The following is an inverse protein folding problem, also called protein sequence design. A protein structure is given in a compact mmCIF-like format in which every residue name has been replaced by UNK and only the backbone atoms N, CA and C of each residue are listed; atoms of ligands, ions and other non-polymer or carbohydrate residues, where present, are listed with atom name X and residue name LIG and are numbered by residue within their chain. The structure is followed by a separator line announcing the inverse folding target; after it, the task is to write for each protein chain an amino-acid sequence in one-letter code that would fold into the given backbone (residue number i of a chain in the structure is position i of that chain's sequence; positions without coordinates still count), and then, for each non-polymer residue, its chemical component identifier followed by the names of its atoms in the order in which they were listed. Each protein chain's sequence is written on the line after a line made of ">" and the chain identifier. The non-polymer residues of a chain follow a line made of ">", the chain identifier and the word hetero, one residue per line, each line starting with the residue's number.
data_IF_091249201952
#
_entry.id   IF_091249201952
#
_cell.length_a   1.000
_cell.length_b   1.000
_cell.length_c   1.000
_cell.angle_alpha   90.00
_cell.angle_beta   90.00
_cell.angle_gamma   90.00
#
_symmetry.space_group_name_H-M   'P 1'
#
loop_
_entity.id
_entity.type
_entity.pdbx_description
1 polymer ?
#
# COMPACT_ATOMS: atom_id res chain seq x y z
N UNK A 1 86.79 6.73 -46.53
CA UNK A 1 85.94 7.66 -47.40
C UNK A 1 84.67 6.72 -47.63
N UNK A 2 83.28 7.21 -47.33
CA UNK A 2 81.79 6.13 -47.66
C UNK A 2 81.22 5.02 -46.31
N UNK A 3 80.76 4.65 -45.90
CA UNK A 3 78.96 5.80 -45.95
C UNK A 3 78.46 5.05 -45.02
N UNK A 4 77.59 5.15 -43.91
CA UNK A 4 76.91 5.09 -43.03
C UNK A 4 75.42 4.42 -43.94
N UNK A 5 74.81 4.00 -43.45
CA UNK A 5 73.52 3.31 -43.90
C UNK A 5 73.10 3.20 -43.15
N UNK A 6 71.64 4.11 -42.88
CA UNK A 6 70.93 3.73 -41.49
C UNK A 6 69.35 3.24 -41.77
N UNK A 7 68.94 2.71 -40.61
CA UNK A 7 67.60 1.64 -40.55
C UNK A 7 66.20 1.73 -41.34
N UNK A 8 65.77 0.90 -41.63
CA UNK A 8 64.36 1.27 -41.94
C UNK A 8 63.68 -0.45 -41.26
N UNK A 9 63.32 -0.40 -40.12
CA UNK A 9 63.06 -1.22 -39.06
C UNK A 9 61.19 -0.63 -39.07
N UNK A 10 60.05 -1.12 -40.05
CA UNK A 10 58.89 -0.38 -39.17
C UNK A 10 58.41 -1.05 -38.39
N UNK A 11 58.33 -0.54 -37.12
CA UNK A 11 57.05 -0.86 -36.08
C UNK A 11 56.04 -0.34 -36.13
N UNK A 12 54.82 -1.27 -36.47
CA UNK A 12 53.63 -1.19 -36.51
C UNK A 12 53.13 -1.17 -35.58
N UNK A 13 53.14 0.00 -34.53
CA UNK A 13 52.01 0.19 -33.46
C UNK A 13 50.83 -0.14 -33.80
N UNK A 14 50.15 -1.18 -33.36
CA UNK A 14 48.67 -1.13 -33.48
C UNK A 14 48.06 -0.38 -31.92
N UNK A 15 47.38 0.88 -32.07
CA UNK A 15 47.36 1.57 -31.04
C UNK A 15 45.77 0.39 -31.10
N UNK A 16 45.90 -0.33 -29.84
CA UNK A 16 44.81 -0.80 -29.31
C UNK A 16 43.91 0.71 -28.38
N UNK A 17 42.73 0.93 -29.10
CA UNK A 17 42.20 1.54 -28.89
C UNK A 17 41.28 0.88 -27.51
N UNK A 18 41.84 0.62 -26.24
CA UNK A 18 41.54 0.57 -24.97
C UNK A 18 40.07 1.66 -24.74
N UNK A 19 38.78 1.05 -25.58
CA UNK A 19 37.51 1.63 -24.38
C UNK A 19 37.31 0.90 -23.49
N UNK A 20 38.30 2.14 -22.27
CA UNK A 20 37.76 1.90 -20.98
C UNK A 20 36.14 2.27 -20.92
N UNK A 21 35.24 0.74 -20.54
CA UNK A 21 34.13 0.99 -19.87
C UNK A 21 34.52 1.86 -19.09
N UNK A 22 33.47 2.84 -18.86
CA UNK A 22 33.59 3.80 -17.61
C UNK A 22 32.79 2.83 -16.36
N UNK A 23 33.55 3.14 -15.48
CA UNK A 23 32.80 1.92 -14.48
C UNK A 23 31.42 2.35 -13.96
N UNK A 24 30.76 0.88 -14.05
CA UNK A 24 29.10 1.23 -13.94
C UNK A 24 28.66 2.21 -12.78
N UNK A 25 28.20 3.34 -13.26
CA UNK A 25 27.90 4.36 -11.78
C UNK A 25 26.91 3.11 -10.24
N UNK A 26 27.42 2.73 -10.03
CA UNK A 26 27.00 2.14 -8.63
C UNK A 26 26.19 3.21 -7.51
N UNK A 27 24.95 3.94 -7.57
CA UNK A 27 24.37 4.97 -6.57
C UNK A 27 23.79 4.36 -5.67
N UNK A 28 23.71 5.11 -4.41
CA UNK A 28 22.92 5.07 -3.64
C UNK A 28 21.98 5.84 -3.32
N UNK A 29 20.71 5.15 -3.05
CA UNK A 29 19.43 6.28 -2.16
C UNK A 29 18.90 5.91 -1.63
N UNK A 30 18.61 6.98 -0.24
CA UNK A 30 17.77 7.10 0.79
C UNK A 30 16.27 7.42 0.68
N UNK A 31 15.94 6.53 1.24
CA UNK A 31 14.44 6.93 1.25
C UNK A 31 13.70 6.75 2.67
N UNK A 32 12.48 7.33 3.03
CA UNK A 32 11.91 7.07 3.99
C UNK A 32 10.62 7.20 4.35
N UNK A 33 9.61 7.36 5.30
CA UNK A 33 7.87 7.45 4.94
C UNK A 33 7.24 6.10 5.46
N UNK A 34 6.04 6.05 4.90
CA UNK A 34 5.06 4.93 5.24
C UNK A 34 5.17 3.91 4.98
N UNK A 35 5.23 3.36 6.59
CA UNK A 35 5.00 1.88 6.99
C UNK A 35 4.76 0.60 5.88
N UNK A 36 3.36 1.14 5.05
CA UNK A 36 2.48 0.64 4.25
C UNK A 36 3.55 0.09 3.07
N UNK A 37 4.34 1.00 2.54
CA UNK A 37 4.83 0.43 1.39
C UNK A 37 5.98 -0.90 1.76
N UNK A 38 6.76 -0.31 2.95
CA UNK A 38 7.51 -0.64 3.44
C UNK A 38 8.36 -2.68 3.34
N UNK A 39 6.82 -3.32 3.18
CA UNK A 39 7.21 -4.80 3.30
C UNK A 39 7.71 -5.02 1.47
N UNK A 40 6.71 -4.10 0.52
CA UNK A 40 7.46 -4.55 -1.08
C UNK A 40 8.35 -3.67 -1.62
N UNK A 41 8.87 -2.64 -0.30
CA UNK A 41 10.23 -1.99 -1.17
C UNK A 41 11.32 -2.91 -0.28
N UNK A 42 11.10 -3.57 0.91
CA UNK A 42 12.28 -4.29 1.07
C UNK A 42 12.65 -5.55 0.47
N UNK A 43 11.69 -6.23 -0.57
CA UNK A 43 11.98 -7.41 -1.07
C UNK A 43 11.65 -6.73 -2.47
N UNK A 44 11.79 -5.37 -2.85
CA UNK A 44 11.71 -5.53 -4.72
C UNK A 44 13.27 -4.50 -4.31
N UNK A 45 14.12 -3.95 -3.15
CA UNK A 45 15.47 -2.88 -3.27
C UNK A 45 16.67 -4.28 -3.32
N UNK A 46 16.52 -5.38 -2.86
CA UNK A 46 17.21 -6.62 -2.48
C UNK A 46 17.40 -7.18 -4.46
N UNK A 47 16.45 -6.95 -5.05
CA UNK A 47 16.56 -7.96 -6.41
C UNK A 47 17.13 -6.51 -7.42
N UNK A 48 16.70 -5.11 -6.92
CA UNK A 48 17.32 -4.13 -8.28
C UNK A 48 18.81 -3.72 -7.52
N UNK A 49 18.65 -4.17 -6.44
CA UNK A 49 20.69 -4.20 -6.05
C UNK A 49 20.86 -5.27 -6.88
N UNK A 50 20.35 -6.48 -6.64
CA UNK A 50 21.38 -7.67 -7.89
C UNK A 50 21.17 -6.61 -9.75
N UNK A 51 20.12 -6.07 -9.60
CA UNK A 51 19.94 -6.61 -11.30
C UNK A 51 20.82 -5.31 -12.02
N UNK A 52 20.53 -4.39 -10.92
CA UNK A 52 21.65 -2.83 -11.56
C UNK A 52 22.92 -2.06 -10.46
N UNK A 53 23.33 -2.94 -9.57
CA UNK A 53 24.07 -2.66 -8.24
C UNK A 53 24.02 -1.39 -7.65
N UNK A 54 22.69 -1.20 -7.97
CA UNK A 54 22.52 0.12 -7.31
C UNK A 54 21.76 -0.38 -5.60
N UNK A 55 22.25 0.98 -4.61
CA UNK A 55 21.43 0.61 -3.50
C UNK A 55 20.37 1.32 -2.46
N UNK A 56 19.11 0.69 -2.50
CA UNK A 56 18.30 1.70 -1.58
C UNK A 56 17.87 1.26 -0.37
N UNK A 57 18.09 2.35 0.88
CA UNK A 57 18.19 2.84 1.65
C UNK A 57 16.60 2.85 2.28
N UNK A 58 15.61 2.35 2.88
CA UNK A 58 14.10 3.03 3.27
C UNK A 58 14.16 2.35 4.49
N UNK A 59 13.85 3.89 5.46
CA UNK A 59 12.97 3.75 7.00
C UNK A 59 11.77 3.91 7.01
N UNK A 60 11.17 3.11 7.55
CA UNK A 60 9.55 3.33 7.78
C UNK A 60 9.63 3.76 9.18
N UNK A 61 8.28 4.83 8.83
CA UNK A 61 8.47 5.46 10.15
C UNK A 61 6.99 6.42 10.18
N UNK A 62 5.92 6.16 8.63
CA UNK A 62 4.71 7.29 8.90
C UNK A 62 4.92 7.98 7.46
N UNK A 63 4.08 8.02 6.80
CA UNK A 63 3.73 9.16 6.24
C UNK A 63 3.82 10.44 6.33
N UNK A 64 3.42 10.80 7.42
CA UNK A 64 4.02 12.09 8.08
C UNK A 64 5.92 12.28 8.03
N UNK A 65 6.41 11.11 8.86
CA UNK A 65 7.83 10.98 8.99
C UNK A 65 8.60 11.60 7.54
N UNK A 66 7.85 10.62 6.16
CA UNK A 66 8.51 10.66 5.13
C UNK A 66 8.40 11.73 4.49
N UNK A 67 6.96 12.67 4.67
CA UNK A 67 6.84 14.11 4.08
C UNK A 67 7.60 15.25 5.11
N UNK A 68 8.20 14.45 6.36
CA UNK A 68 8.95 15.82 7.12
C UNK A 68 10.31 15.80 6.37
N UNK A 69 10.94 14.29 6.26
CA UNK A 69 12.44 14.26 5.66
C UNK A 69 12.39 14.51 4.42
N UNK A 70 11.34 13.86 3.79
CA UNK A 70 11.32 14.73 2.31
C UNK A 70 11.32 16.09 2.07
N UNK A 71 10.99 16.87 2.77
CA UNK A 71 10.74 18.49 2.44
C UNK A 71 12.09 19.43 3.51
N UNK A 72 12.32 18.42 4.03
CA UNK A 72 13.81 18.53 5.16
C UNK A 72 15.48 18.30 4.48
N UNK A 73 14.69 18.03 3.01
CA UNK A 73 15.68 17.23 2.11
C UNK A 73 17.22 16.14 2.60
N UNK A 74 16.32 15.45 3.77
CA UNK A 74 17.28 14.39 4.59
C UNK A 74 17.27 12.79 3.75
N UNK A 75 16.15 12.71 3.02
CA UNK A 75 16.14 11.70 1.46
C UNK A 75 16.20 12.02 0.06
N UNK A 76 16.45 11.24 -0.60
CA UNK A 76 16.08 11.67 -2.28
C UNK A 76 14.85 10.88 -2.70
N UNK A 77 14.04 10.45 -1.53
CA UNK A 77 12.79 10.10 -2.37
C UNK A 77 11.74 10.03 -0.81
N UNK A 78 10.35 9.48 -0.90
CA UNK A 78 9.87 9.40 0.61
C UNK A 78 8.94 8.45 -0.11
N UNK A 79 7.73 7.36 1.27
CA UNK A 79 6.72 7.11 0.83
C UNK A 79 5.68 7.69 1.46
N UNK A 80 4.66 8.31 0.99
CA UNK A 80 3.13 8.68 1.67
C UNK A 80 1.61 7.95 1.00
N UNK A 81 1.00 7.62 1.70
CA UNK A 81 0.13 6.80 1.32
C UNK A 81 -1.20 7.76 0.90
N UNK A 82 -1.00 8.78 1.20
CA UNK A 82 -1.63 10.36 0.92
C UNK A 82 -0.88 11.49 0.47
N UNK A 83 -1.42 12.24 -0.36
CA UNK A 83 -0.98 13.54 -0.83
C UNK A 83 -0.28 14.49 0.61
N UNK A 84 0.08 15.57 0.08
CA UNK A 84 0.15 16.50 1.40
C UNK A 84 -1.13 17.42 1.48
N UNK A 85 -2.11 17.48 2.45
CA UNK A 85 -2.86 18.20 2.95
C UNK A 85 -2.95 20.06 2.65
N UNK A 86 -1.66 20.21 2.79
CA UNK A 86 -0.99 21.47 2.58
C UNK A 86 0.64 21.84 2.90
N UNK A 87 0.96 22.94 2.39
CA UNK A 87 2.81 22.48 2.48
C UNK A 87 3.64 21.80 1.90
N UNK A 88 2.98 21.66 0.67
CA UNK A 88 3.72 20.41 -0.39
C UNK A 88 4.62 21.50 -1.07
N UNK A 89 5.73 21.08 -0.86
CA UNK A 89 7.43 21.73 -1.35
C UNK A 89 6.99 22.13 -3.45
N UNK A 90 8.03 22.94 -3.30
CA UNK A 90 7.72 23.35 -5.03
C UNK A 90 8.46 21.97 -5.58
N UNK A 91 7.88 21.60 -7.10
CA UNK A 91 8.86 20.78 -7.68
C UNK A 91 8.49 19.37 -7.51
N UNK A 92 7.40 19.03 -6.15
CA UNK A 92 6.90 17.75 -5.46
C UNK A 92 6.08 17.26 -7.04
N UNK A 93 6.90 15.84 -7.30
CA UNK A 93 6.19 14.69 -8.09
C UNK A 93 5.59 13.61 -7.46
N UNK A 94 4.21 13.43 -7.06
CA UNK A 94 3.65 12.80 -6.64
C UNK A 94 3.50 10.73 -7.94
N UNK A 95 4.41 9.97 -7.46
CA UNK A 95 4.41 8.93 -8.46
C UNK A 95 3.66 7.65 -7.29
N UNK A 96 2.15 7.47 -8.14
CA UNK A 96 1.61 6.15 -7.71
C UNK A 96 2.31 4.55 -8.14
N UNK A 97 3.23 4.55 -7.11
CA UNK A 97 3.56 3.30 -7.20
C UNK A 97 3.52 1.72 -6.57
N UNK A 98 2.84 2.20 -5.47
CA UNK A 98 1.90 1.38 -4.49
C UNK A 98 0.48 0.93 -4.73
N UNK A 99 -0.25 -0.21 -4.51
CA UNK A 99 -1.57 -0.35 -4.22
C UNK A 99 -1.70 -1.65 -3.59
N UNK A 100 -2.51 -1.16 -2.17
CA UNK A 100 -2.81 -2.27 -1.10
C UNK A 100 -3.97 -1.88 -0.65
N UNK A 101 -4.96 -3.09 -0.72
CA UNK A 101 -5.77 -2.91 0.61
C UNK A 101 -5.05 -2.69 2.30
N UNK A 102 -6.37 -1.75 2.51
CA UNK A 102 -5.95 -1.04 4.50
C UNK A 102 -6.82 -2.48 4.85
N UNK A 103 -6.48 -3.86 5.39
CA UNK A 103 -7.19 -5.18 6.04
C UNK A 103 -7.99 -4.49 7.41
N UNK A 104 -9.49 -4.74 7.70
CA UNK A 104 -9.77 -4.51 8.97
C UNK A 104 -9.22 -5.87 9.75
N UNK A 105 -8.54 -6.45 10.26
CA UNK A 105 -7.42 -7.22 10.98
C UNK A 105 -7.95 -7.23 12.54
N UNK A 106 -8.44 -8.89 12.96
CA UNK A 106 -9.05 -8.82 14.60
C UNK A 106 -8.33 -10.41 14.78
N UNK A 107 -8.65 -10.59 16.28
CA UNK A 107 -8.11 -11.66 16.65
C UNK A 107 -9.28 -12.13 17.15
N UNK A 108 -9.94 -13.09 17.04
CA UNK A 108 -10.87 -13.99 17.40
C UNK A 108 -10.70 -15.40 17.32
N UNK A 109 -9.79 -15.97 18.75
CA UNK A 109 -9.33 -17.15 17.73
C UNK A 109 -10.36 -18.59 18.11
N UNK A 110 -11.44 -17.82 18.71
CA UNK A 110 -12.76 -19.51 18.54
C UNK A 110 -13.50 -18.48 17.51
N UNK A 111 -13.69 -17.61 16.68
CA UNK A 111 -14.15 -17.57 15.75
C UNK A 111 -13.36 -17.96 13.96
N UNK A 112 -14.57 -19.07 13.36
CA UNK A 112 -13.38 -20.02 12.57
C UNK A 112 -13.72 -19.52 11.12
N UNK A 113 -15.25 -18.53 11.14
CA UNK A 113 -15.41 -18.11 9.54
C UNK A 113 -14.98 -16.59 9.88
N UNK A 114 -14.84 -16.19 8.31
CA UNK A 114 -14.63 -14.52 8.40
C UNK A 114 -15.52 -13.65 8.73
N UNK A 115 -15.56 -12.51 9.86
CA UNK A 115 -16.44 -11.72 9.34
C UNK A 115 -16.55 -10.64 9.17
N UNK A 116 -18.04 -10.34 8.96
CA UNK A 116 -18.49 -9.08 7.86
C UNK A 116 -18.82 -7.75 8.47
N UNK A 117 -18.36 -6.61 7.91
CA UNK A 117 -18.86 -5.34 8.68
C UNK A 117 -19.45 -4.46 7.76
N UNK A 118 -20.20 -3.84 7.98
CA UNK A 118 -20.60 -2.58 7.02
C UNK A 118 -19.51 -1.69 7.29
N UNK A 119 -19.48 0.25 6.40
CA UNK A 119 -18.57 1.22 7.12
C UNK A 119 -19.26 1.10 8.21
N UNK A 120 -20.48 1.39 8.63
CA UNK A 120 -21.06 2.01 10.13
C UNK A 120 -21.04 1.28 11.25
N UNK A 121 -20.56 -0.26 10.92
CA UNK A 121 -20.19 -0.77 11.94
C UNK A 121 -18.70 -1.10 12.24
N UNK A 122 -17.93 -0.51 11.41
CA UNK A 122 -16.54 -0.09 11.04
C UNK A 122 -16.16 0.98 12.26
N UNK A 123 -17.33 2.17 11.76
CA UNK A 123 -16.74 3.35 12.42
C UNK A 123 -17.37 3.60 13.79
N UNK A 124 -18.79 2.99 14.21
CA UNK A 124 -19.12 2.55 15.06
C UNK A 124 -17.68 2.01 16.57
N UNK A 125 -17.32 1.03 15.74
CA UNK A 125 -16.28 0.14 16.57
C UNK A 125 -14.77 1.14 17.04
N UNK A 126 -14.76 1.64 15.82
CA UNK A 126 -13.53 2.57 15.94
C UNK A 126 -13.56 3.91 16.54
N UNK A 127 -15.32 4.73 16.98
CA UNK A 127 -15.80 5.82 17.50
C UNK A 127 -15.63 5.00 19.62
N UNK A 128 -15.71 3.71 19.01
CA UNK A 128 -16.11 3.25 20.71
C UNK A 128 -16.87 3.45 21.07
N UNK A 129 -18.24 3.74 20.28
CA UNK A 129 -19.60 3.14 20.94
C UNK A 129 -19.92 1.60 20.78
N UNK A 130 -19.11 0.64 20.28
CA UNK A 130 -19.84 -0.70 19.93
C UNK A 130 -18.49 -1.20 20.70
N UNK A 131 -18.38 -2.01 21.85
CA UNK A 131 -17.67 -1.85 23.28
C UNK A 131 -17.23 -3.44 22.94
N UNK A 132 -18.22 -4.54 22.81
CA UNK A 132 -18.43 -6.06 22.36
C UNK A 132 -18.40 -6.32 20.93
N UNK A 133 -17.87 -8.06 20.95
CA UNK A 133 -18.13 -8.44 19.58
C UNK A 133 -19.64 -9.43 19.26
N UNK A 134 -20.28 -9.17 20.28
CA UNK A 134 -21.43 -9.47 19.98
C UNK A 134 -22.74 -8.73 20.19
N UNK A 135 -22.34 -7.01 20.12
CA UNK A 135 -22.71 -6.04 19.52
C UNK A 135 -24.33 -6.49 18.95
N UNK A 136 -25.48 -6.14 18.86
CA UNK A 136 -26.43 -6.45 17.95
C UNK A 136 -26.28 -5.51 16.62
N UNK A 137 -25.74 -4.66 16.21
CA UNK A 137 -25.19 -3.91 15.00
C UNK A 137 -24.03 -5.32 14.53
N UNK A 138 -23.59 -5.93 15.06
CA UNK A 138 -22.13 -6.63 14.61
C UNK A 138 -23.02 -7.88 14.32
N UNK A 139 -23.70 -8.53 15.45
CA UNK A 139 -24.64 -9.92 14.80
C UNK A 139 -25.35 -9.74 13.70
N UNK A 140 -26.18 -8.88 13.74
CA UNK A 140 -27.09 -8.18 12.25
C UNK A 140 -26.70 -8.55 10.65
N UNK A 141 -25.34 -7.84 11.04
CA UNK A 141 -24.30 -7.93 9.20
C UNK A 141 -23.70 -9.25 9.27
N UNK A 142 -23.92 -10.33 10.70
CA UNK A 142 -23.31 -11.43 10.39
C UNK A 142 -24.11 -12.54 10.43
N UNK A 143 -25.84 -12.73 10.75
CA UNK A 143 -26.55 -13.27 10.76
C UNK A 143 -27.83 -13.18 9.73
N UNK A 144 -27.16 -13.76 8.91
CA UNK A 144 -27.76 -13.46 7.40
C UNK A 144 -27.30 -13.37 6.23
N UNK A 145 -28.12 -13.30 5.15
CA UNK A 145 -27.70 -13.63 3.52
C UNK A 145 -26.67 -12.30 3.34
N UNK A 146 -25.46 -13.06 2.88
CA UNK A 146 -24.22 -11.91 2.16
C UNK A 146 -23.87 -12.04 0.51
N UNK A 147 -23.71 -11.20 -0.09
CA UNK A 147 -23.50 -11.33 -1.14
C UNK A 147 -21.81 -11.11 -1.28
N UNK A 148 -21.17 -11.86 -1.80
CA UNK A 148 -19.55 -12.15 -1.69
C UNK A 148 -19.11 -12.54 -3.77
N UNK A 149 -18.30 -11.40 -3.81
CA UNK A 149 -18.24 -11.52 -5.73
C UNK A 149 -17.07 -12.83 -5.27
N UNK A 150 -16.45 -13.34 -6.60
CA UNK A 150 -15.52 -14.46 -6.93
C UNK A 150 -14.78 -13.92 -7.76
N UNK A 151 -13.59 -13.79 -8.06
CA UNK A 151 -12.87 -12.97 -8.98
C UNK A 151 -12.13 -14.14 -9.69
N UNK A 152 -12.23 -13.97 -10.99
CA UNK A 152 -11.26 -14.98 -11.87
C UNK A 152 -9.70 -14.92 -12.04
N UNK A 153 -9.32 -16.09 -11.12
CA UNK A 153 -7.31 -16.25 -10.79
C UNK A 153 -6.96 -16.83 -11.44
N UNK A 154 -5.80 -16.83 -11.71
CA UNK A 154 -4.72 -17.64 -12.19
C UNK A 154 -3.36 -18.03 -11.34
N UNK A 155 -2.93 -18.94 -11.69
CA UNK A 155 -1.41 -19.40 -10.89
C UNK A 155 -0.05 -19.21 -10.91
N UNK A 156 0.28 -18.75 -10.43
CA UNK A 156 1.62 -17.79 -10.67
C UNK A 156 2.43 -18.41 -10.01
N UNK A 157 4.35 -18.76 -10.40
CA UNK A 157 5.07 -19.29 -9.91
C UNK A 157 6.13 -18.01 -9.61
N UNK A 158 6.09 -18.05 -8.36
CA UNK A 158 7.18 -17.18 -7.34
C UNK A 158 8.13 -17.85 -6.86
N UNK A 159 8.70 -17.21 -6.27
CA UNK A 159 10.05 -17.75 -5.36
C UNK A 159 9.82 -17.44 -4.16
N UNK A 160 9.66 -17.66 -2.92
CA UNK A 160 9.92 -18.31 -1.67
C UNK A 160 11.15 -17.29 -0.77
N UNK A 161 11.07 -16.72 0.25
CA UNK A 161 12.26 -16.42 0.73
C UNK A 161 13.38 -17.31 0.50
N UNK A 162 13.43 -18.65 0.64
CA UNK A 162 14.52 -19.85 0.37
C UNK A 162 14.73 -19.61 -0.77
N UNK A 163 14.29 -19.44 -1.85
CA UNK A 163 14.36 -19.21 -3.35
C UNK A 163 13.56 -20.38 -3.95
N UNK A 164 13.03 -21.25 -3.12
CA UNK A 164 12.40 -22.24 -3.74
C UNK A 164 11.07 -21.51 -5.09
N UNK A 165 10.88 -22.24 -5.24
CA UNK A 165 9.14 -22.20 -6.53
C UNK A 165 7.74 -22.61 -5.35
N UNK A 166 6.90 -21.98 -5.33
CA UNK A 166 6.03 -21.78 -5.01
C UNK A 166 4.84 -21.37 -5.82
N UNK A 167 3.61 -21.97 -5.85
CA UNK A 167 2.53 -21.41 -6.63
C UNK A 167 1.67 -20.28 -5.53
N UNK A 168 1.39 -19.18 -6.54
CA UNK A 168 0.22 -18.36 -5.86
C UNK A 168 -0.70 -17.74 -6.73
N UNK A 169 -1.68 -17.99 -6.39
CA UNK A 169 -2.95 -17.24 -6.77
C UNK A 169 -3.24 -16.00 -6.73
N UNK A 170 -3.20 -15.26 -8.20
CA UNK A 170 -3.49 -14.10 -8.38
C UNK A 170 -4.58 -13.19 -9.09
N UNK A 171 -5.41 -12.70 -9.10
CA UNK A 171 -6.49 -12.36 -10.16
C UNK A 171 -6.27 -12.02 -11.43
N UNK A 172 -6.80 -12.02 -12.28
CA UNK A 172 -6.82 -12.05 -13.56
C UNK A 172 -7.58 -10.45 -13.97
N UNK A 173 -6.80 -9.74 -13.99
CA UNK A 173 -7.18 -8.38 -15.03
C UNK A 173 -7.04 -8.46 -16.31
N UNK A 174 -8.30 -7.55 -16.59
CA UNK A 174 -8.31 -6.83 -18.27
C UNK A 174 -6.89 -6.27 -18.48
N UNK A 175 -6.79 -5.84 -19.95
CA UNK A 175 -6.09 -4.32 -20.36
C UNK A 175 -5.77 -3.14 -19.38
N UNK A 176 -7.47 -2.77 -18.56
CA UNK A 176 -7.77 -1.51 -18.18
C UNK A 176 -7.28 -1.68 -16.34
N UNK A 177 -6.77 -3.25 -15.85
CA UNK A 177 -7.04 -2.94 -14.71
C UNK A 177 -7.98 -3.84 -14.13
N UNK A 178 -8.61 -3.93 -14.32
CA UNK A 178 -10.41 -4.61 -14.04
C UNK A 178 -10.12 -5.71 -13.52
N UNK A 179 -10.58 -6.61 -12.68
CA UNK A 179 -10.46 -7.86 -12.09
C UNK A 179 -11.87 -8.41 -12.94
N UNK A 180 -11.91 -9.53 -13.47
CA UNK A 180 -13.42 -9.96 -13.94
C UNK A 180 -14.17 -10.98 -12.50
N UNK A 181 -15.14 -10.60 -12.63
CA UNK A 181 -15.99 -11.28 -11.84
C UNK A 181 -16.63 -12.75 -12.35
N UNK A 182 -16.46 -13.51 -11.92
CA UNK A 182 -16.85 -14.83 -12.69
C UNK A 182 -18.59 -15.38 -11.88
N UNK A 183 -18.57 -15.06 -11.05
CA UNK A 183 -19.46 -15.51 -9.97
C UNK A 183 -19.87 -14.62 -8.90
N UNK A 184 -21.53 -14.68 -8.32
CA UNK A 184 -21.66 -13.85 -6.69
C UNK A 184 -21.93 -15.48 -5.70
N UNK A 185 -21.47 -15.46 -4.82
CA UNK A 185 -22.07 -16.29 -3.80
C UNK A 185 -22.59 -15.52 -3.06
N UNK A 186 -23.88 -15.86 -2.70
CA UNK A 186 -25.12 -15.43 -1.87
C UNK A 186 -25.05 -16.16 -0.22
N UNK A 187 -24.20 -16.32 0.59
CA UNK A 187 -24.06 -17.07 1.22
C UNK A 187 -25.01 -16.80 2.85
N UNK A 188 -26.13 -17.82 3.68
CA UNK A 188 -26.04 -17.45 4.65
C UNK A 188 -24.99 -17.41 5.77
N UNK A 189 -24.81 -16.59 6.38
CA UNK A 189 -24.05 -16.41 7.55
C UNK A 189 -24.66 -16.28 8.83
N UNK A 190 -23.89 -17.27 9.84
CA UNK A 190 -24.43 -17.60 10.81
C UNK A 190 -23.26 -17.23 12.02
N UNK A 191 -22.34 -16.51 11.96
CA UNK A 191 -21.34 -16.53 13.06
C UNK A 191 -21.76 -16.29 14.41
N UNK A 192 -21.22 -17.18 15.24
CA UNK A 192 -21.14 -17.20 16.43
C UNK A 192 -19.94 -15.98 17.28
N UNK A 193 -20.52 -14.80 17.49
CA UNK A 193 -19.78 -13.90 18.16
C UNK A 193 -19.90 -13.65 19.41
N UNK A 194 -18.41 -13.62 19.94
CA UNK A 194 -18.85 -13.68 21.75
C UNK A 194 -18.51 -12.36 22.51
N UNK A 195 -19.21 -12.89 23.51
CA UNK A 195 -19.51 -11.80 24.54
C UNK A 195 -18.28 -11.34 24.88
N UNK A 196 -16.93 -10.83 24.10
CA UNK A 196 -15.61 -10.37 24.48
C UNK A 196 -15.53 -9.15 24.09
N UNK A 197 -15.30 -8.12 24.68
CA UNK A 197 -14.65 -7.12 24.86
C UNK A 197 -13.65 -6.44 23.52
N UNK A 198 -14.18 -5.43 23.21
CA UNK A 198 -13.51 -5.31 21.95
C UNK A 198 -12.14 -4.43 22.10
N UNK A 199 -11.15 -4.07 21.92
CA UNK A 199 -9.82 -3.21 22.31
C UNK A 199 -9.21 -3.00 20.56
N UNK A 200 -9.53 -1.52 20.80
CA UNK A 200 -8.97 -1.06 19.22
C UNK A 200 -7.27 -0.85 19.59
N UNK A 201 -6.58 -1.31 18.41
CA UNK A 201 -5.09 -0.69 18.52
C UNK A 201 -5.44 0.36 17.33
N UNK A 202 -5.02 1.40 17.19
CA UNK A 202 -4.94 2.53 16.18
C UNK A 202 -3.47 3.28 16.01
N UNK A 203 -3.20 3.39 15.10
CA UNK A 203 -1.64 4.19 14.60
C UNK A 203 -1.54 5.15 15.45
N UNK A 204 -0.75 5.75 16.48
CA UNK A 204 -0.30 6.48 17.38
C UNK A 204 0.36 8.07 16.27
N UNK A 205 1.02 7.25 16.02
CA UNK A 205 2.06 8.35 15.30
C UNK A 205 1.22 8.83 13.26
N UNK A 206 1.94 9.80 12.97
CA UNK A 206 1.20 10.21 11.88
C UNK A 206 1.34 9.84 10.76
N UNK A 207 0.30 9.00 9.91
CA UNK A 207 0.06 8.08 8.79
C UNK A 207 -0.91 7.98 8.18
N UNK A 208 -0.20 7.83 7.09
CA UNK A 208 -1.27 7.89 5.82
C UNK A 208 -2.15 6.87 5.33
N UNK A 209 -1.84 5.84 6.69
CA UNK A 209 -2.77 4.46 6.30
C UNK A 209 -4.14 5.24 7.72
N UNK A 210 -3.51 6.06 8.51
CA UNK A 210 -4.79 6.53 9.19
C UNK A 210 -5.66 7.55 8.34
N UNK A 211 -4.94 8.20 7.47
CA UNK A 211 -5.36 9.37 6.94
C UNK A 211 -6.39 8.57 5.87
N UNK A 212 -6.27 7.69 5.34
CA UNK A 212 -7.48 7.03 4.06
C UNK A 212 -8.16 6.37 4.71
N UNK A 213 -7.75 5.35 5.83
CA UNK A 213 -8.66 4.62 6.59
C UNK A 213 -10.09 5.92 7.41
N UNK A 214 -9.64 7.34 7.94
CA UNK A 214 -10.52 7.83 8.29
C UNK A 214 -11.04 8.55 7.22
N UNK A 215 -10.63 8.78 5.97
CA UNK A 215 -11.60 9.28 4.83
C UNK A 215 -12.37 8.32 4.25
N UNK A 216 -12.37 6.99 4.77
CA UNK A 216 -13.09 5.68 4.41
C UNK A 216 -13.98 6.04 5.20
N UNK A 217 -14.34 5.75 7.01
CA UNK A 217 -14.76 6.48 7.88
C UNK A 217 -16.21 7.64 7.64
N UNK A 218 -15.62 8.55 6.89
CA UNK A 218 -16.43 9.56 6.68
C UNK A 218 -16.95 8.96 5.27
N UNK A 219 -16.39 9.40 4.23
CA UNK A 219 -16.79 8.84 3.00
C UNK A 219 -17.98 7.88 2.49
N UNK A 220 -17.58 6.85 3.23
CA UNK A 220 -18.13 5.97 3.15
C UNK A 220 -20.05 5.65 3.88
N UNK A 221 -19.79 6.56 4.94
CA UNK A 221 -21.04 6.91 5.81
C UNK A 221 -21.89 7.93 5.52
N UNK A 222 -21.47 8.62 4.67
CA UNK A 222 -22.11 10.68 4.25
C UNK A 222 -23.06 10.43 4.13
N UNK A 223 -23.62 9.49 3.09
CA UNK A 223 -25.37 9.35 3.17
C UNK A 223 -25.95 8.94 3.82
N UNK A 224 -25.28 7.49 4.14
CA UNK A 224 -26.82 6.59 5.51
C UNK A 224 -26.56 6.95 6.41
N UNK A 225 -25.21 7.15 7.30
CA UNK A 225 -24.70 7.46 8.38
C UNK A 225 -24.06 8.46 9.01
N UNK A 226 -24.25 9.80 8.58
CA UNK A 226 -23.00 10.60 8.55
C UNK A 226 -22.67 11.51 9.81
N UNK A 227 -23.70 10.67 10.76
CA UNK A 227 -23.32 11.16 12.31
C UNK A 227 -21.90 9.74 13.02
N UNK A 228 -22.13 8.59 12.26
CA UNK A 228 -21.12 7.65 12.76
C UNK A 228 -19.94 8.25 12.58
N UNK A 229 -19.12 8.93 11.67
CA UNK A 229 -17.78 9.12 11.75
C UNK A 229 -17.74 10.77 10.71
N UNK A 230 -18.34 11.97 11.67
CA UNK A 230 -18.43 13.12 11.00
C UNK A 230 -17.43 13.82 10.61
N UNK A 231 -15.80 13.50 10.98
CA UNK A 231 -14.33 14.14 11.14
C UNK A 231 -13.79 13.78 9.99
N UNK A 232 -13.76 14.95 9.00
CA UNK A 232 -12.57 14.49 7.97
C UNK A 232 -11.63 13.75 8.03
N UNK A 233 -10.77 13.20 7.63
CA UNK A 233 -8.98 12.58 7.06
C UNK A 233 -8.32 13.41 7.93
N UNK A 234 -7.50 12.76 8.98
CA UNK A 234 -6.57 13.06 9.88
C UNK A 234 -5.32 12.31 9.45
N UNK A 235 -4.10 12.64 9.65
CA UNK A 235 -2.85 12.07 9.57
C UNK A 235 -2.83 11.07 11.51
N UNK A 236 -3.34 12.00 12.09
CA UNK A 236 -3.31 11.32 13.54
C UNK A 236 -4.91 10.76 13.83
N UNK A 237 -4.90 9.43 13.47
CA UNK A 237 -6.04 9.25 13.79
C UNK A 237 -7.07 9.57 15.30
N UNK A 238 -6.46 9.87 16.26
CA UNK A 238 -7.21 10.41 17.24
C UNK A 238 -8.03 11.62 16.92
N UNK A 239 -7.24 13.04 16.36
CA UNK A 239 -7.44 14.04 15.69
C UNK A 239 -8.88 13.97 14.54
N UNK A 240 -9.34 12.14 14.25
CA UNK A 240 -9.87 12.24 13.60
C UNK A 240 -11.42 11.24 14.40
N UNK A 241 -11.09 11.48 15.37
CA UNK A 241 -12.32 10.68 15.82
C UNK A 241 -13.30 11.36 16.44
N UNK A 242 -14.08 10.97 16.61
CA UNK A 242 -15.18 11.96 16.81
C UNK A 242 -15.79 12.27 18.47
N UNK A 243 -14.66 11.46 19.41
CA UNK A 243 -15.02 11.24 20.68
C UNK A 243 -13.54 11.50 21.37
N UNK A 244 -13.40 12.01 22.06
CA UNK A 244 -11.52 12.22 22.70
C UNK A 244 -11.27 10.68 23.09
N UNK A 245 -10.06 10.17 22.58
CA UNK A 245 -9.97 8.67 23.08
C UNK A 245 -9.44 8.57 24.48
N UNK A 246 -8.57 9.70 24.57
CA UNK A 246 -8.61 9.58 26.40
C UNK A 246 -10.06 9.23 27.18
N UNK A 247 -10.84 9.38 26.59
CA UNK A 247 -12.58 8.90 27.01
C UNK A 247 -12.95 7.59 26.84
N UNK A 248 -11.79 6.63 25.94
CA UNK A 248 -12.00 5.21 25.74
C UNK A 248 -10.91 4.50 26.31
N UNK A 249 -11.26 3.70 27.62
CA UNK A 249 -10.28 2.84 27.90
C UNK A 249 -9.98 1.56 27.32
N UNK A 250 -10.26 1.53 26.37
CA UNK A 250 -10.24 0.11 25.16
C UNK A 250 -9.30 0.44 24.04
N UNK A 251 -8.67 1.48 23.78
CA UNK A 251 -8.29 1.95 22.85
C UNK A 251 -6.70 2.18 22.90
N UNK A 252 -5.70 1.78 22.31
CA UNK A 252 -4.36 1.64 22.17
C UNK A 252 -3.54 1.58 21.18
N UNK A 253 -2.77 2.53 21.75
CA UNK A 253 -1.80 3.87 20.28
C UNK A 253 -0.29 3.05 20.09
N UNK A 254 -0.26 2.36 18.84
CA UNK A 254 1.12 1.78 18.62
C UNK A 254 1.53 2.81 17.52
N UNK A 255 2.78 2.44 17.40
CA UNK A 255 3.75 3.85 16.26
C UNK A 255 3.97 2.81 14.79
N UNK A 256 3.69 2.42 13.58
CA UNK A 256 3.38 1.78 12.62
C UNK A 256 2.44 0.73 12.36
N UNK A 257 2.59 0.24 11.25
CA UNK A 257 1.29 -0.83 10.61
C UNK A 257 1.80 -2.18 11.27
N UNK A 258 2.97 -2.42 11.63
CA UNK A 258 4.18 -3.64 12.03
C UNK A 258 3.30 -4.08 13.82
N UNK A 259 3.32 -2.57 14.33
CA UNK A 259 3.07 -2.60 16.07
C UNK A 259 1.70 -3.08 16.25
N UNK A 260 0.64 -2.11 15.32
CA UNK A 260 -0.42 -2.27 15.60
C UNK A 260 -1.17 -3.58 15.29
N UNK A 261 -0.67 -4.41 14.14
CA UNK A 261 -0.76 -5.56 13.77
C UNK A 261 -0.47 -6.68 14.90
N UNK A 262 1.13 -6.30 15.53
CA UNK A 262 1.14 -7.29 16.33
C UNK A 262 0.59 -7.36 18.27
N UNK A 263 -0.28 -6.28 17.91
CA UNK A 263 -0.73 -5.77 19.43
C UNK A 263 -1.79 -6.50 19.25
N UNK A 264 -2.86 -6.36 17.82
CA UNK A 264 -3.87 -7.42 18.11
C UNK A 264 -3.68 -8.77 18.14
N UNK A 265 -2.43 -9.46 17.67
CA UNK A 265 -2.15 -10.83 17.77
C UNK A 265 -1.82 -11.02 18.71
N UNK A 266 -1.00 -10.09 19.59
CA UNK A 266 -1.17 -10.33 21.24
C UNK A 266 -2.12 -10.37 22.09
N UNK A 267 -3.42 -9.65 21.83
CA UNK A 267 -4.37 -9.38 22.38
C UNK A 267 -5.94 -9.80 21.73
N UNK A 268 -6.46 -11.55 22.75
CA UNK A 268 -7.98 -11.58 22.51
C UNK A 268 -8.97 -10.36 22.07
N UNK A 269 -9.46 -10.44 21.13
CA UNK A 269 -10.48 -9.26 21.07
C UNK A 269 -10.32 -8.15 20.69
N UNK A 270 -8.97 -7.95 19.84
CA UNK A 270 -8.57 -6.53 19.35
C UNK A 270 -9.10 -6.39 17.90
N UNK A 271 -8.70 -5.87 17.80
CA UNK A 271 -8.79 -5.51 16.20
C UNK A 271 -8.51 -4.03 15.46
N UNK A 272 -7.78 -3.74 14.40
CA UNK A 272 -6.77 -2.65 14.20
C UNK A 272 -7.34 -2.45 12.17
N UNK A 273 -7.13 -1.60 11.86
CA UNK A 273 -6.58 -1.35 10.30
C UNK A 273 -5.34 -1.67 10.14
N UNK A 274 -4.76 -2.15 9.49
CA UNK A 274 -3.25 -2.02 8.43
C UNK A 274 -3.50 -3.06 7.43
N UNK A 275 -2.21 -2.71 6.59
CA UNK A 275 -1.91 -3.33 4.85
C UNK A 275 -2.27 -5.01 5.54
N UNK A 276 -2.52 -5.66 4.38
CA UNK A 276 -3.02 -6.65 4.07
C UNK A 276 -2.01 -7.88 4.58
N UNK A 277 -0.63 -7.30 4.31
CA UNK A 277 0.67 -7.57 4.79
C UNK A 277 1.44 -8.29 6.58
N UNK A 278 0.63 -7.15 6.80
CA UNK A 278 1.04 -7.02 8.22
C UNK A 278 0.44 -8.48 8.81
N UNK A 279 -1.48 -8.72 8.59
CA UNK A 279 -2.31 -9.52 8.84
C UNK A 279 -1.96 -10.82 8.25
N UNK A 280 -1.12 -11.09 7.52
CA UNK A 280 -0.55 -12.42 6.70
C UNK A 280 0.56 -12.76 8.00
N UNK A 281 1.63 -11.77 7.90
CA UNK A 281 2.83 -12.26 8.89
C UNK A 281 2.24 -12.49 10.37
N UNK A 282 1.20 -12.06 10.79
CA UNK A 282 0.89 -12.39 12.38
C UNK A 282 -0.11 -13.22 12.26
N UNK A 283 -0.47 -13.86 10.80
CA UNK A 283 -1.22 -15.01 10.67
C UNK A 283 -3.20 -14.35 11.65
N UNK A 284 -3.48 -13.42 11.77
CA UNK A 284 -4.49 -12.69 11.65
C UNK A 284 -5.69 -13.00 10.90
N UNK A 285 -7.06 -13.00 11.16
CA UNK A 285 -8.19 -12.57 10.35
C UNK A 285 -8.32 -11.33 10.13
N UNK A 286 -9.11 -11.71 8.92
CA UNK A 286 -9.26 -9.95 8.64
C UNK A 286 -10.83 -10.01 7.94
N UNK A 287 -11.60 -9.10 8.40
CA UNK A 287 -13.12 -8.79 8.06
C UNK A 287 -13.18 -8.32 6.67
N UNK A 288 -14.32 -9.24 5.64
CA UNK A 288 -15.22 -8.68 4.77
C UNK A 288 -15.93 -7.38 4.71
N UNK A 289 -15.54 -6.61 3.79
CA UNK A 289 -16.29 -5.01 3.92
C UNK A 289 -16.80 -4.69 3.11
N UNK A 290 -18.43 -4.16 3.58
CA UNK A 290 -19.25 -3.86 2.73
C UNK A 290 -18.98 -3.12 1.52
N UNK A 291 -19.20 -3.07 0.82
CA UNK A 291 -18.89 -2.24 -0.76
C UNK A 291 -20.29 -1.13 -1.14
N UNK A 292 -20.42 0.09 -1.60
CA UNK A 292 -21.36 0.83 -2.29
C UNK A 292 -22.19 0.00 -2.99
N UNK A 293 -21.70 -1.39 -3.85
CA UNK A 293 -22.94 -1.90 -4.16
C UNK A 293 -23.93 -3.07 -3.81
N UNK A 294 -23.14 -2.81 -2.11
CA UNK A 294 -23.88 -4.08 -1.15
C UNK A 294 -23.43 -5.20 -0.88
N UNK A 295 -22.13 -5.56 -1.62
CA UNK A 295 -20.99 -6.55 -1.73
C UNK A 295 -20.15 -6.23 -0.71
N UNK A 296 -19.92 -7.88 0.08
CA UNK A 296 -18.87 -7.93 1.13
C UNK A 296 -17.69 -8.29 0.12
N UNK A 297 -16.88 -7.55 0.59
CA UNK A 297 -15.45 -8.23 -0.55
C UNK A 297 -14.07 -8.17 0.83
N UNK A 298 -13.39 -9.22 0.73
CA UNK A 298 -12.38 -9.49 1.28
C UNK A 298 -11.34 -8.56 0.75
N UNK A 299 -10.47 -8.19 1.76
CA UNK A 299 -9.15 -7.28 1.19
C UNK A 299 -8.19 -8.35 0.43
N UNK A 300 -8.42 -7.96 -0.51
CA UNK A 300 -7.30 -8.70 -2.08
C UNK A 300 -6.78 -7.84 -2.95
N UNK A 301 -6.08 -7.75 -3.61
CA UNK A 301 -5.61 -6.97 -4.55
C UNK A 301 -6.86 -6.89 -5.96
N UNK A 302 -7.37 -8.05 -5.87
CA UNK A 302 -8.27 -7.80 -7.27
C UNK A 302 -9.43 -6.80 -6.54
N UNK A 303 -10.00 -6.68 -5.42
CA UNK A 303 -11.32 -6.00 -4.82
C UNK A 303 -10.64 -4.13 -4.75
N UNK A 304 -9.13 -4.37 -4.41
CA UNK A 304 -8.64 -2.98 -4.52
C UNK A 304 -8.18 -2.41 -5.74
N UNK A 305 -7.65 -3.38 -7.26
CA UNK A 305 -8.15 -2.66 -7.95
C UNK A 305 -9.27 -2.77 -9.17
N UNK A 306 -9.97 -3.14 -8.83
CA UNK A 306 -11.87 -2.80 -8.79
C UNK A 306 -11.97 -1.39 -7.97
N UNK A 307 -11.48 -0.97 -7.16
CA UNK A 307 -12.01 0.53 -5.98
C UNK A 307 -11.32 1.36 -7.22
N UNK A 308 -9.99 0.93 -6.90
CA UNK A 308 -8.95 2.15 -7.77
C UNK A 308 -9.55 2.37 -9.01
N UNK A 309 -9.67 1.38 -9.83
CA UNK A 309 -10.36 1.73 -10.83
C UNK A 309 -11.67 2.72 -11.48
N UNK A 310 -11.91 2.73 -10.21
CA UNK A 310 -13.77 3.42 -10.40
C UNK A 310 -13.10 5.14 -9.71
N UNK A 311 -12.14 5.61 -9.76
CA UNK A 311 -11.17 6.62 -8.93
C UNK A 311 -10.90 7.32 -10.31
N UNK A 312 -11.01 8.82 -9.70
CA UNK A 312 -10.59 9.53 -10.30
C UNK A 312 -8.69 10.14 -10.64
N UNK A 313 -7.79 10.02 -11.21
CA UNK A 313 -6.60 10.13 -11.29
C UNK A 313 -6.36 11.61 -12.11
N UNK A 314 -5.39 12.79 -11.04
CA UNK A 314 -5.63 14.21 -11.07
C UNK A 314 -4.06 14.24 -11.85
N UNK A 315 -4.23 15.50 -12.04
CA UNK A 315 -3.07 16.03 -13.26
C UNK A 315 -1.78 15.73 -12.61
N UNK A 316 -1.70 15.75 -11.08
CA UNK A 316 -0.42 16.03 -10.38
C UNK A 316 -0.39 14.09 -9.58
N UNK A 317 -0.68 13.48 -10.48
CA UNK A 317 -0.87 11.90 -10.42
C UNK A 317 -1.28 11.38 -9.02
N UNK A 318 -1.54 12.60 -8.32
CA UNK A 318 -3.08 11.87 -7.06
C UNK A 318 -4.34 10.93 -7.38
N UNK A 319 -4.77 10.02 -6.75
CA UNK A 319 -6.21 9.73 -7.25
C UNK A 319 -6.73 9.88 -6.08
N UNK A 320 -7.91 10.63 -6.36
CA UNK A 320 -9.36 10.51 -5.84
C UNK A 320 -10.46 9.62 -5.51
N UNK A 321 -11.19 8.90 -4.56
CA UNK A 321 -12.17 8.08 -4.99
C UNK A 321 -13.43 8.59 -4.18
N UNK A 322 -14.45 7.91 -4.54
CA UNK A 322 -15.73 7.89 -4.50
C UNK A 322 -16.41 6.70 -3.42
N UNK A 323 -16.32 6.65 -2.27
CA UNK A 323 -16.73 5.66 -1.17
C UNK A 323 -18.21 5.48 -1.21
N UNK A 324 -18.91 6.27 -1.90
CA UNK A 324 -20.90 5.85 -2.23
C UNK A 324 -21.00 6.02 -3.34
N UNK A 325 -19.81 5.49 -4.70
CA UNK A 325 -19.94 5.50 -5.88
C UNK A 325 -20.33 3.76 -5.68
N UNK A 326 -21.03 3.02 -6.15
CA UNK A 326 -21.62 1.59 -6.43
C UNK A 326 -20.41 1.24 -7.28
N UNK A 327 -19.18 0.10 -7.06
CA UNK A 327 -18.54 -0.37 -7.89
C UNK A 327 -18.12 -2.24 -7.42
N UNK A 328 -18.65 -2.72 -8.65
CA UNK A 328 -18.81 -4.23 -8.27
C UNK A 328 -17.42 -4.52 -8.36
N UNK A 329 -17.27 -5.41 -7.23
CA UNK A 329 -16.56 -6.54 -6.57
C UNK A 329 -15.63 -5.22 -5.56
N UNK A 330 -15.20 -3.83 -5.73
CA UNK A 330 -14.39 -3.12 -4.97
C UNK A 330 -14.77 -3.01 -3.60
N UNK A 331 -13.13 -3.46 -3.35
CA UNK A 331 -13.02 -3.31 -1.71
C UNK A 331 -12.88 -1.87 -1.36
N UNK A 332 -13.56 -1.39 -0.45
CA UNK A 332 -13.75 -0.06 -0.47
C UNK A 332 -12.39 0.96 0.32
N UNK A 333 -11.84 -0.13 1.18
CA UNK A 333 -10.49 0.85 2.05
C UNK A 333 -9.28 0.48 0.95
N UNK A 334 -8.88 0.11 -0.06
CA UNK A 334 -7.87 0.25 -1.05
C UNK A 334 -7.44 1.66 -1.25
N UNK A 335 -5.86 1.63 -1.34
CA UNK A 335 -5.14 3.36 -1.44
C UNK A 335 -4.38 3.00 -2.62
N UNK A 336 -3.87 3.87 -3.69
CA UNK A 336 -2.61 3.99 -4.07
C UNK A 336 -1.79 4.82 -2.92
N UNK A 337 -0.74 4.59 -3.10
CA UNK A 337 0.42 5.28 -2.21
C UNK A 337 1.56 5.93 -2.88
N UNK A 338 1.85 6.53 -2.47
CA UNK A 338 2.82 7.26 -3.13
C UNK A 338 4.75 7.90 -3.29
N UNK A 339 4.82 7.46 -3.71
CA UNK A 339 6.96 7.90 -3.62
C UNK A 339 6.84 8.95 -3.98
N UNK A 340 7.24 10.00 -3.09
CA UNK A 340 7.48 11.28 -3.60
C UNK A 340 8.80 11.70 -3.78
N UNK A 341 8.93 12.01 -4.74
CA UNK A 341 10.49 12.72 -5.78
C UNK A 341 10.69 14.38 -5.96
N UNK A 342 11.51 14.61 -6.42
CA UNK A 342 11.59 16.54 -7.34
C UNK A 342 11.72 15.80 -8.39
N UNK A 343 11.28 16.86 -9.51
CA UNK A 343 11.39 17.16 -10.81
C UNK A 343 12.71 17.35 -11.04
N UNK A 344 13.18 18.39 -10.44
CA UNK A 344 14.78 18.89 -10.85
C UNK A 344 14.88 20.04 -9.38
N UNK A 345 16.19 20.51 -9.41
CA UNK A 345 17.02 20.78 -8.39
C UNK A 345 17.70 20.02 -7.58
N UNK A 346 17.81 18.52 -7.45
CA UNK A 346 18.76 17.80 -6.65
C UNK A 346 19.61 17.41 -7.38
N UNK A 347 20.62 16.63 -6.73
CA UNK A 347 21.61 15.63 -7.33
C UNK A 347 20.89 14.99 -8.71
N UNK A 348 21.42 15.13 -9.57
CA UNK A 348 20.55 14.50 -10.97
C UNK A 348 21.17 12.75 -11.08
N UNK A 349 22.27 12.75 -10.33
CA UNK A 349 22.83 11.28 -10.44
C UNK A 349 21.82 10.26 -9.50
N UNK A 350 21.38 10.90 -8.37
CA UNK A 350 20.56 10.24 -7.53
C UNK A 350 19.14 10.32 -7.73
N UNK A 351 18.69 11.48 -8.31
CA UNK A 351 17.16 11.13 -8.90
C UNK A 351 17.18 10.44 -10.17
N UNK A 352 18.13 10.26 -10.90
CA UNK A 352 18.23 9.10 -12.01
C UNK A 352 17.94 7.73 -11.45
N UNK A 353 18.74 7.39 -10.13
CA UNK A 353 18.61 6.12 -9.42
C UNK A 353 17.34 5.85 -8.66
N UNK A 354 16.53 7.43 -8.45
CA UNK A 354 15.31 7.09 -7.82
C UNK A 354 14.18 6.53 -8.93
N UNK A 355 14.43 7.43 -9.94
CA UNK A 355 13.45 7.24 -11.13
C UNK A 355 13.72 5.74 -11.39
N UNK A 356 15.12 5.03 -11.67
CA UNK A 356 15.24 3.54 -11.98
C UNK A 356 14.22 3.23 -11.24
N UNK A 357 14.54 2.98 -10.01
CA UNK A 357 14.16 2.37 -8.85
C UNK A 357 12.29 2.50 -8.84
N UNK A 358 11.85 3.62 -8.63
CA UNK A 358 10.25 3.33 -8.73
C UNK A 358 10.05 2.83 -10.66
N UNK A 359 10.68 2.86 -11.55
CA UNK A 359 9.87 2.33 -11.94
C UNK A 359 10.04 0.83 -12.26
N UNK A 360 11.56 0.35 -11.26
CA UNK A 360 11.37 -1.00 -11.32
C UNK A 360 10.08 -1.81 -10.30
N UNK A 361 9.72 -0.81 -9.53
CA UNK A 361 8.66 -1.18 -8.70
C UNK A 361 7.93 -1.13 -9.45
N UNK A 362 7.27 0.00 -9.90
CA UNK A 362 5.83 -0.29 -11.02
C UNK A 362 5.55 -1.59 -11.59
N UNK A 363 6.97 -1.61 -12.35
CA UNK A 363 6.55 -2.96 -13.78
C UNK A 363 7.14 -4.26 -12.94
N UNK A 364 7.38 -4.34 -12.09
CA UNK A 364 8.06 -6.41 -11.37
C UNK A 364 7.59 -6.24 -10.07
N UNK A 365 7.21 -5.35 -9.35
CA UNK A 365 7.62 -5.90 -7.84
C UNK A 365 6.17 -6.09 -7.48
N UNK A 366 4.92 -5.95 -7.25
CA UNK A 366 4.01 -6.58 -6.97
C UNK A 366 3.23 -7.78 -7.79
N UNK A 367 3.84 -8.48 -9.03
CA UNK A 367 3.87 -9.36 -9.27
C UNK A 367 4.71 -10.37 -9.14
N UNK A 368 6.24 -9.48 -8.64
CA UNK A 368 6.68 -10.89 -8.15
C UNK A 368 6.76 -11.31 -6.86
N UNK A 369 5.62 -10.91 -5.82
CA UNK A 369 5.61 -10.34 -4.45
C UNK A 369 4.35 -10.44 -4.31
N UNK A 370 3.72 -11.69 -5.08
CA UNK A 370 2.15 -11.38 -4.84
C UNK A 370 1.33 -11.40 -3.51
N UNK A 371 2.32 -12.46 -2.63
CA UNK A 371 2.05 -12.71 -1.33
C UNK A 371 2.12 -11.53 -0.65
N UNK A 372 2.97 -10.59 -0.86
CA UNK A 372 2.83 -8.73 -0.36
C UNK A 372 1.60 -8.58 -0.55
N UNK A 373 0.67 -8.98 -1.18
CA UNK A 373 -1.14 -8.62 -1.23
C UNK A 373 -1.22 -7.15 -1.80
N UNK A 374 0.35 -6.36 -2.18
CA UNK A 374 -0.18 -5.32 -3.16
C UNK A 374 -0.78 -5.62 -4.60
N UNK A 375 -1.69 -4.61 -4.84
CA UNK A 375 -2.24 -4.74 -5.97
C UNK A 375 -1.05 -4.01 -7.27
N UNK A 376 -0.70 -5.03 -8.49
CA UNK A 376 -0.39 -4.30 -9.57
C UNK A 376 -1.40 -3.20 -9.99
N UNK A 377 -0.37 -2.04 -10.13
CA UNK A 377 -1.08 -1.27 -10.84
C UNK A 377 -0.84 -1.25 -12.73
N UNK A 378 -1.94 -0.86 -12.75
CA UNK A 378 -2.35 -1.07 -14.43
C UNK A 378 -3.08 -0.22 -14.95
N UNK A 379 -3.69 -0.19 -16.36
CA UNK A 379 -3.99 1.19 -17.05
C UNK A 379 -4.24 2.13 -17.38
N UNK A 380 -5.17 3.22 -16.98
CA UNK A 380 -4.47 4.36 -16.66
C UNK A 380 -3.88 4.61 -15.54
N UNK A 381 -4.18 4.31 -14.51
CA UNK A 381 -2.83 4.99 -13.54
C UNK A 381 -1.41 4.64 -13.86
N UNK A 382 -1.25 3.40 -14.11
CA UNK A 382 0.10 3.14 -14.70
C UNK A 382 0.68 3.82 -15.26
N UNK A 383 -0.18 4.38 -17.11
CA UNK A 383 0.26 5.33 -17.61
C UNK A 383 0.55 6.28 -16.95
N UNK A 384 0.14 7.20 -16.24
CA UNK A 384 -0.20 8.67 -15.22
C UNK A 384 1.38 8.20 -14.28
N UNK A 385 1.26 7.06 -13.51
CA UNK A 385 2.63 6.55 -12.82
C UNK A 385 3.66 6.61 -13.72
N UNK A 386 4.41 6.06 -14.94
CA UNK A 386 5.23 6.51 -15.58
C UNK A 386 5.46 7.81 -16.13
N UNK A 387 4.19 8.52 -16.69
CA UNK A 387 4.31 10.29 -16.71
C UNK A 387 4.98 10.65 -15.53
N UNK A 388 4.73 10.78 -14.40
CA UNK A 388 5.50 11.15 -13.01
C UNK A 388 6.50 10.63 -12.92
N UNK A 389 6.99 9.54 -12.93
CA UNK A 389 8.51 9.09 -13.09
C UNK A 389 9.64 9.84 -13.97
N UNK A 390 9.20 10.20 -14.93
CA UNK A 390 9.62 10.62 -16.22
C UNK A 390 10.06 12.14 -15.95
N UNK A 391 9.07 12.53 -14.74
CA UNK A 391 9.52 14.14 -14.56
C UNK A 391 10.87 14.09 -13.49
N UNK A 392 11.65 12.96 -12.55
CA UNK A 392 12.45 13.31 -12.28
C UNK A 392 13.62 13.45 -12.50
N UNK A 393 14.53 14.16 -12.66
CA UNK A 393 15.72 14.35 -13.28
C UNK A 393 16.57 15.15 -12.44
#
# INVERSE_FOLDING_TARGET
>A
MKSRRSIAIAAIVTSFLLVGASPAFAGAINGSGATFAAPLIDACKVDFAKDTTHTVNYTGGGSGKGRSDFTGNLVDFAGSDAPYSSGAPANLIYAPVFAAPIAIMYNLPTVKEPIYLSPETIARIFSGSITKWNDPIIRTVNNGTVKVPVFKTKKVTVKDKNGKNVSKTVPVLDKNGTPTITKYLEKEVNVSLPNTPITVYYRSDSSGTSENFTRFLKGANAVKNPTAWPKTQNTTFTNAMPVDVASRFNFQGESGSAKVASGVAGKVGAITYSELSFANDNKLKVAYVQNAAGEFVAPDSAGTSAFLGGGTIKDNGTLDVDFVKAIKGAYPIGTASYALAYASGKDAAKQKVVSEFLTYILDKCPSKYPEKGFAQITGSLYTKAKAQIALIK
#
